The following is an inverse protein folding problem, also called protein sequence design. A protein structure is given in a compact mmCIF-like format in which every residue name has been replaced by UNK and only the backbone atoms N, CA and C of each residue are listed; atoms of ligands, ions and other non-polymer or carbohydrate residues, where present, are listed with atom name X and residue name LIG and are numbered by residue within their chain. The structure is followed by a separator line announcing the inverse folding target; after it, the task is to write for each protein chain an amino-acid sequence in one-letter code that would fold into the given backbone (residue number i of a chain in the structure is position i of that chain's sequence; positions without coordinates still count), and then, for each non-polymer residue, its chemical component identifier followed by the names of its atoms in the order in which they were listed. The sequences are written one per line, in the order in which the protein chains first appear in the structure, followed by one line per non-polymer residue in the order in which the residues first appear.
data_IF_948095728605
#
_entry.id   IF_948095728605
#
_cell.length_a   1.000
_cell.length_b   1.000
_cell.length_c   1.000
_cell.angle_alpha   90.00
_cell.angle_beta   90.00
_cell.angle_gamma   90.00
#
_symmetry.space_group_name_H-M   'P 1'
#
loop_
_entity.id
_entity.type
_entity.pdbx_description
1 polymer ?
#
# COMPACT_ATOMS: atom_id res chain seq x y z
N UNK A 1 42.60 57.93 -15.99
CA UNK A 1 41.53 56.74 -16.55
C UNK A 1 41.24 55.70 -15.33
N UNK A 2 39.97 55.21 -14.77
CA UNK A 2 39.39 53.96 -14.36
C UNK A 2 39.69 52.83 -14.76
N UNK A 3 40.14 52.12 -14.26
CA UNK A 3 40.53 50.70 -14.25
C UNK A 3 39.41 49.92 -13.66
N UNK A 4 38.43 49.33 -14.14
CA UNK A 4 37.34 48.42 -13.96
C UNK A 4 37.79 47.02 -13.59
N UNK A 5 38.34 46.30 -12.78
CA UNK A 5 38.68 45.26 -12.64
C UNK A 5 37.48 44.14 -12.22
N UNK A 6 37.17 43.34 -13.38
CA UNK A 6 35.44 42.51 -13.22
C UNK A 6 36.13 41.35 -13.11
N UNK A 7 35.97 40.67 -11.54
CA UNK A 7 35.93 39.37 -11.47
C UNK A 7 35.31 38.60 -12.03
N UNK A 8 35.18 37.50 -12.86
CA UNK A 8 34.58 36.67 -13.59
C UNK A 8 34.41 35.56 -12.23
N UNK A 9 33.27 35.53 -11.57
CA UNK A 9 32.90 33.99 -10.33
C UNK A 9 32.78 33.26 -11.81
N UNK A 10 33.22 31.94 -11.96
CA UNK A 10 32.66 30.76 -12.83
C UNK A 10 31.49 30.34 -11.94
N UNK A 11 30.56 31.24 -12.37
CA UNK A 11 28.86 30.20 -12.17
C UNK A 11 28.77 28.84 -12.89
N UNK A 12 29.12 28.23 -11.68
CA UNK A 12 28.80 26.46 -12.00
C UNK A 12 27.28 26.44 -11.63
N UNK A 13 26.37 26.36 -13.07
CA UNK A 13 25.15 26.11 -12.70
C UNK A 13 25.39 24.82 -12.48
N UNK A 14 24.80 23.98 -11.56
CA UNK A 14 24.75 22.57 -11.48
C UNK A 14 23.99 22.28 -12.44
N UNK A 15 24.72 20.77 -13.06
CA UNK A 15 24.16 20.40 -14.48
C UNK A 15 22.68 19.61 -13.84
N UNK A 16 21.92 20.14 -13.12
CA UNK A 16 20.86 19.78 -12.30
C UNK A 16 19.86 18.95 -13.38
N UNK A 17 20.08 18.98 -14.77
CA UNK A 17 19.07 18.55 -15.99
C UNK A 17 20.14 17.34 -16.38
N UNK A 18 20.53 16.48 -15.58
CA UNK A 18 20.86 14.97 -16.28
C UNK A 18 19.96 14.08 -15.83
N UNK A 19 19.13 13.47 -16.77
CA UNK A 19 18.19 11.87 -16.64
C UNK A 19 19.33 10.77 -16.53
N UNK A 20 19.54 10.02 -15.64
CA UNK A 20 19.99 8.97 -15.87
C UNK A 20 18.98 7.47 -16.21
N UNK A 21 18.83 7.41 -17.11
CA UNK A 21 18.04 6.39 -17.91
C UNK A 21 18.55 4.59 -17.79
N UNK A 22 19.08 4.40 -16.56
CA UNK A 22 19.27 3.23 -16.14
C UNK A 22 20.68 2.33 -17.09
N UNK A 23 20.34 2.86 -18.31
CA UNK A 23 21.26 2.22 -20.03
C UNK A 23 22.28 3.85 -19.92
N UNK A 24 21.63 4.73 -20.15
CA UNK A 24 22.33 6.20 -20.78
C UNK A 24 22.02 7.28 -19.61
N UNK A 25 23.15 8.02 -19.64
CA UNK A 25 22.72 9.76 -19.35
C UNK A 25 22.40 10.53 -20.12
N UNK A 26 21.46 11.31 -20.22
CA UNK A 26 20.71 12.10 -21.49
C UNK A 26 20.79 13.26 -20.73
N UNK A 27 20.58 14.37 -21.25
CA UNK A 27 20.33 15.85 -21.17
C UNK A 27 18.66 15.63 -20.95
N UNK A 28 18.31 16.61 -19.94
CA UNK A 28 16.56 17.03 -19.85
C UNK A 28 16.19 17.38 -21.13
N UNK A 29 16.94 17.86 -21.98
CA UNK A 29 16.78 18.41 -23.31
C UNK A 29 16.58 17.66 -24.11
N UNK A 30 16.69 16.80 -24.00
CA UNK A 30 17.33 15.61 -25.29
C UNK A 30 15.69 14.59 -25.15
N UNK A 31 14.95 14.94 -24.10
CA UNK A 31 13.44 14.06 -23.82
C UNK A 31 12.50 15.20 -24.04
N UNK A 32 11.86 15.01 -24.93
CA UNK A 32 10.67 15.39 -25.65
C UNK A 32 9.33 15.02 -24.90
N UNK A 33 9.11 13.87 -23.98
CA UNK A 33 7.93 13.55 -23.06
C UNK A 33 7.85 14.63 -21.81
N UNK A 34 6.92 13.87 -21.26
CA UNK A 34 6.37 14.87 -20.17
C UNK A 34 7.09 14.03 -18.63
N UNK A 35 7.80 14.44 -18.73
CA UNK A 35 8.42 14.10 -17.07
C UNK A 35 8.12 14.17 -15.98
N UNK A 36 7.66 13.42 -14.72
CA UNK A 36 7.40 14.23 -13.33
C UNK A 36 8.70 13.77 -12.80
N UNK A 37 9.57 15.09 -11.85
CA UNK A 37 10.68 14.53 -11.40
C UNK A 37 10.24 14.69 -9.64
N UNK A 38 10.31 13.45 -8.72
CA UNK A 38 10.05 13.83 -7.42
C UNK A 38 11.02 13.75 -6.50
N UNK A 39 11.59 14.38 -5.36
CA UNK A 39 12.94 13.92 -4.73
C UNK A 39 12.36 13.25 -3.47
N UNK A 40 13.24 12.48 -3.28
CA UNK A 40 13.16 11.37 -2.03
C UNK A 40 12.52 12.01 -0.72
N UNK A 41 13.11 13.82 -0.33
CA UNK A 41 12.74 14.43 0.41
C UNK A 41 10.84 15.27 0.29
N UNK A 42 10.04 14.94 -0.92
CA UNK A 42 9.12 15.47 -1.21
C UNK A 42 8.14 14.43 -0.36
N UNK A 43 8.65 12.97 -1.08
CA UNK A 43 8.12 11.92 -0.70
C UNK A 43 8.59 11.71 0.95
N UNK A 44 9.08 11.70 1.50
CA UNK A 44 8.66 11.89 2.57
C UNK A 44 8.31 13.05 3.65
N UNK A 45 7.59 14.32 2.81
CA UNK A 45 7.05 15.32 3.56
C UNK A 45 5.52 14.87 2.98
N UNK A 46 5.18 14.57 1.96
CA UNK A 46 4.00 14.00 2.19
C UNK A 46 3.52 12.85 2.49
N UNK A 47 3.83 11.56 2.91
CA UNK A 47 3.96 10.37 3.86
C UNK A 47 5.19 9.82 3.68
N UNK A 48 5.52 9.53 4.47
CA UNK A 48 6.95 8.84 5.32
C UNK A 48 6.75 7.02 5.40
N UNK A 49 5.12 6.59 5.24
CA UNK A 49 5.14 5.45 5.50
C UNK A 49 4.37 4.41 4.37
N UNK A 50 4.18 5.65 3.41
CA UNK A 50 3.54 4.83 1.90
C UNK A 50 3.95 5.36 0.81
N UNK A 51 4.67 4.71 0.58
CA UNK A 51 5.59 5.10 -0.95
C UNK A 51 4.33 5.54 -2.14
N UNK A 52 3.52 4.37 -2.57
CA UNK A 52 2.49 4.65 -3.31
C UNK A 52 1.64 5.62 -3.30
N UNK A 53 0.95 5.89 -1.98
CA UNK A 53 0.40 7.23 -2.21
C UNK A 53 1.13 8.75 -2.08
N UNK A 54 2.32 8.44 -1.52
CA UNK A 54 3.23 9.80 -1.98
C UNK A 54 3.21 10.02 -2.97
N UNK A 55 3.72 9.00 -3.97
CA UNK A 55 3.48 8.88 -5.31
C UNK A 55 2.09 9.49 -6.32
N UNK A 56 1.32 9.04 -5.78
CA UNK A 56 -0.11 9.55 -6.38
C UNK A 56 -0.52 10.85 -5.99
N UNK A 57 -0.01 11.05 -5.05
CA UNK A 57 -0.48 13.18 -4.85
C UNK A 57 0.62 13.80 -5.39
N UNK A 58 2.02 13.30 -5.41
CA UNK A 58 3.36 14.38 -6.34
C UNK A 58 2.87 14.29 -7.45
N UNK A 59 2.25 12.83 -8.13
CA UNK A 59 2.05 12.80 -9.73
C UNK A 59 1.25 12.57 -10.21
N UNK A 60 0.52 13.56 -10.95
CA UNK A 60 -0.20 14.04 -11.53
C UNK A 60 -0.66 13.15 -12.87
N UNK A 61 -2.23 11.95 -13.04
CA UNK A 61 -2.72 11.42 -13.81
C UNK A 61 -1.84 9.93 -13.28
N UNK A 62 -1.54 9.94 -11.91
CA UNK A 62 -0.85 8.50 -11.46
C UNK A 62 -2.09 8.31 -10.87
N UNK A 63 -2.74 6.81 -10.40
CA UNK A 63 -3.54 6.74 -9.72
C UNK A 63 -3.51 4.94 -9.18
N UNK A 64 -4.05 5.10 -8.02
CA UNK A 64 -3.88 3.87 -6.71
C UNK A 64 -5.65 3.09 -7.29
N UNK A 65 -5.41 2.34 -7.28
CA UNK A 65 -6.78 1.34 -7.47
C UNK A 65 -7.21 0.97 -6.06
N UNK A 66 -7.82 1.54 -5.22
CA UNK A 66 -7.85 1.11 -3.99
C UNK A 66 -8.65 -0.39 -3.96
N UNK A 67 -8.68 -1.17 -3.36
CA UNK A 67 -9.41 -2.43 -3.07
C UNK A 67 -10.08 -2.15 -1.87
N UNK A 68 -11.27 -1.72 -1.82
CA UNK A 68 -12.09 -1.43 -0.34
C UNK A 68 -12.57 -2.78 -0.13
N UNK A 69 -12.44 -3.94 -0.66
CA UNK A 69 -12.84 -5.32 -0.52
C UNK A 69 -11.51 -5.97 0.82
N UNK A 70 -10.48 -5.46 0.44
CA UNK A 70 -9.41 -5.63 1.58
C UNK A 70 -9.20 -5.03 2.43
N UNK A 71 -9.87 -3.48 2.45
CA UNK A 71 -9.65 -2.35 3.76
C UNK A 71 -8.20 -2.17 3.88
N UNK A 72 -7.88 -2.63 5.09
CA UNK A 72 -6.24 -2.72 5.51
C UNK A 72 -5.54 -3.49 5.62
N UNK A 73 -6.06 -4.44 4.53
CA UNK A 73 -4.73 -5.49 4.52
C UNK A 73 -3.78 -5.29 3.99
N UNK A 74 -2.73 -5.59 4.75
CA UNK A 74 -1.25 -5.16 4.45
C UNK A 74 -0.31 -5.90 3.42
N UNK A 75 -1.14 -7.17 3.26
CA UNK A 75 -0.81 -8.14 2.16
C UNK A 75 -1.35 -7.86 0.47
N UNK A 76 -2.28 -7.11 0.46
CA UNK A 76 -3.30 -6.72 -0.61
C UNK A 76 -2.25 -5.59 -1.54
N UNK A 77 -1.50 -5.55 -2.28
CA UNK A 77 -0.49 -4.37 -2.89
C UNK A 77 -1.58 -3.66 -4.10
N UNK A 78 -1.82 -2.56 -3.44
CA UNK A 78 -2.96 -1.76 -4.79
C UNK A 78 -2.08 -1.73 -6.26
N UNK A 79 -3.34 -1.73 -7.36
CA UNK A 79 -2.61 -1.80 -8.74
C UNK A 79 -2.35 -0.10 -8.84
N UNK A 80 -1.53 0.33 -9.59
CA UNK A 80 -1.17 1.09 -10.29
C UNK A 80 -0.88 1.57 -11.55
N UNK A 81 -1.87 2.60 -11.33
CA UNK A 81 -2.29 2.97 -13.10
C UNK A 81 -1.41 4.65 -13.39
N UNK A 82 -0.87 4.65 -14.63
CA UNK A 82 -0.53 6.08 -15.32
C UNK A 82 -1.28 5.98 -16.33
N UNK A 83 -2.24 7.45 -16.35
CA UNK A 83 -3.24 7.83 -17.37
C UNK A 83 -4.19 6.97 -17.58
N UNK A 84 -4.66 6.24 -16.74
CA UNK A 84 -5.67 5.37 -16.85
C UNK A 84 -6.03 4.01 -17.23
N UNK A 85 -6.58 2.88 -17.45
CA UNK A 85 -6.27 2.11 -17.74
C UNK A 85 -6.18 1.55 -19.84
N UNK A 86 -5.19 1.01 -19.85
CA UNK A 86 -5.00 0.61 -21.57
C UNK A 86 -5.89 -0.15 -21.95
N UNK A 87 -6.56 -1.15 -21.38
CA UNK A 87 -7.16 -2.35 -21.43
C UNK A 87 -8.30 -2.22 -20.52
N UNK A 88 -9.18 -3.50 -20.90
CA UNK A 88 -10.26 -3.49 -19.82
C UNK A 88 -10.16 -4.99 -19.28
N UNK A 89 -9.63 -4.72 -18.48
CA UNK A 89 -9.40 -6.28 -16.70
C UNK A 89 -10.77 -6.82 -16.66
N UNK A 90 -10.31 -7.92 -17.10
CA UNK A 90 -11.04 -9.40 -16.66
C UNK A 90 -10.45 -10.14 -15.53
N UNK A 91 -11.80 -10.65 -14.54
CA UNK A 91 -10.67 -11.33 -13.35
C UNK A 91 -9.56 -12.32 -13.86
N UNK A 92 -8.51 -11.87 -13.20
CA UNK A 92 -7.12 -12.57 -13.71
C UNK A 92 -6.51 -12.35 -14.63
N UNK A 93 -6.24 -10.99 -15.09
CA UNK A 93 -5.22 -10.14 -15.59
C UNK A 93 -5.40 -9.18 -14.87
N UNK A 94 -4.27 -9.73 -13.41
CA UNK A 94 -4.15 -8.27 -12.69
C UNK A 94 -2.63 -8.12 -13.55
N UNK A 95 -2.21 -6.56 -13.05
CA UNK A 95 -0.97 -5.95 -13.66
C UNK A 95 -0.47 -5.64 -15.34
N UNK A 96 -1.81 -6.03 -16.41
CA UNK A 96 -2.01 -5.77 -17.52
C UNK A 96 -1.44 -4.22 -17.90
N UNK A 97 -2.02 -3.45 -16.96
CA UNK A 97 -2.01 -2.01 -17.36
C UNK A 97 -0.72 -1.42 -16.36
N UNK A 98 -0.27 -2.32 -15.43
CA UNK A 98 0.87 -1.85 -14.42
C UNK A 98 2.11 -0.60 -15.41
N UNK A 99 2.83 -0.19 -14.92
CA UNK A 99 3.87 0.74 -15.41
C UNK A 99 4.37 -0.38 -15.23
N UNK A 100 6.03 0.02 -16.00
CA UNK A 100 7.18 -0.41 -16.05
C UNK A 100 7.77 -0.03 -14.82
N UNK A 101 8.43 -0.44 -14.33
CA UNK A 101 9.34 -0.19 -12.50
C UNK A 101 10.66 -0.73 -12.69
N UNK A 102 11.78 0.50 -12.69
CA UNK A 102 12.91 0.23 -12.98
C UNK A 102 13.62 0.82 -11.76
N UNK A 103 14.30 -0.29 -10.64
CA UNK A 103 14.83 0.46 -9.87
C UNK A 103 16.78 0.18 -9.58
N UNK A 104 17.43 1.28 -10.23
CA UNK A 104 18.46 1.34 -10.69
C UNK A 104 19.12 0.85 -11.57
N UNK A 105 17.69 0.74 -12.85
CA UNK A 105 18.00 0.08 -13.71
C UNK A 105 17.38 -1.39 -14.35
N UNK A 106 17.51 -1.42 -12.72
CA UNK A 106 17.07 -3.62 -13.21
C UNK A 106 15.04 -3.17 -12.87
N UNK A 107 14.48 -3.76 -13.58
CA UNK A 107 13.04 -4.11 -13.20
C UNK A 107 12.66 -4.85 -12.16
N UNK A 108 11.44 -4.21 -11.16
CA UNK A 108 11.12 -4.40 -10.52
C UNK A 108 9.52 -4.78 -10.52
N UNK A 109 8.84 -5.71 -9.37
CA UNK A 109 7.53 -5.58 -9.33
C UNK A 109 6.95 -4.39 -8.71
N UNK A 110 5.98 -4.31 -8.57
CA UNK A 110 4.71 -3.46 -8.23
C UNK A 110 5.29 -3.52 -6.69
N UNK A 111 5.23 -4.82 -5.94
CA UNK A 111 5.47 -5.48 -4.66
C UNK A 111 6.60 -5.18 -4.18
N UNK A 112 7.46 -5.13 -5.10
CA UNK A 112 8.94 -4.59 -4.21
C UNK A 112 9.15 -3.01 -4.35
N UNK A 113 8.17 -2.73 -5.40
CA UNK A 113 8.18 -1.29 -5.00
C UNK A 113 7.76 -0.46 -3.72
N UNK A 114 6.19 -1.60 -3.38
CA UNK A 114 5.40 -1.90 -2.16
C UNK A 114 6.31 -1.46 -0.90
N UNK A 115 7.34 -2.43 -1.37
CA UNK A 115 8.14 -2.62 -0.35
C UNK A 115 9.23 -2.13 0.14
N UNK A 116 9.78 -1.03 -0.30
CA UNK A 116 10.67 0.11 -0.63
C UNK A 116 10.92 0.88 0.41
N UNK A 117 12.00 1.52 1.17
CA UNK A 117 12.24 2.06 2.24
C UNK A 117 12.35 3.50 1.31
N UNK A 118 11.37 4.55 1.64
CA UNK A 118 11.43 6.11 1.04
C UNK A 118 12.58 6.52 1.66
N UNK A 119 13.27 6.36 3.47
CA UNK A 119 14.39 7.09 3.34
C UNK A 119 15.68 6.82 2.23
N UNK A 120 15.58 5.29 1.26
CA UNK A 120 16.60 5.02 0.41
C UNK A 120 16.51 5.48 -0.71
N UNK A 121 15.67 6.53 -0.96
CA UNK A 121 15.21 6.89 -2.21
C UNK A 121 15.87 8.18 -2.31
N UNK A 122 16.37 8.41 -3.67
CA UNK A 122 17.29 9.71 -4.26
C UNK A 122 16.17 10.70 -4.65
N UNK A 123 15.81 10.09 -5.24
CA UNK A 123 14.73 10.44 -6.55
C UNK A 123 13.78 9.14 -7.27
N UNK A 124 12.92 10.32 -7.79
CA UNK A 124 11.79 9.00 -8.81
C UNK A 124 11.71 10.02 -10.01
N UNK A 125 11.60 9.34 -11.22
CA UNK A 125 10.94 9.81 -12.22
C UNK A 125 10.13 8.91 -12.67
N UNK A 126 9.10 9.94 -13.15
CA UNK A 126 7.91 9.32 -13.88
C UNK A 126 7.59 9.82 -15.33
N UNK A 127 7.61 8.41 -16.04
CA UNK A 127 7.48 8.60 -17.23
C UNK A 127 6.43 8.69 -18.46
N UNK A 128 5.53 9.57 -18.73
CA UNK A 128 3.89 9.12 -18.68
C UNK A 128 3.56 8.97 -19.98
N UNK A 129 4.61 9.27 -21.43
CA UNK A 129 4.12 8.82 -23.00
C UNK A 129 4.99 8.14 -23.39
N UNK A 130 4.46 7.80 -24.49
CA UNK A 130 4.88 6.96 -25.65
C UNK A 130 6.33 7.37 -26.13
N UNK A 131 7.11 8.34 -25.60
CA UNK A 131 8.99 8.77 -25.83
C UNK A 131 9.28 7.36 -24.97
N UNK A 132 8.40 7.07 -23.45
CA UNK A 132 9.57 5.96 -22.89
C UNK A 132 9.69 4.46 -23.69
N UNK A 133 8.29 4.37 -24.53
CA UNK A 133 8.37 3.10 -24.91
C UNK A 133 9.76 3.26 -26.14
N UNK A 134 10.22 4.12 -26.77
CA UNK A 134 11.14 4.43 -27.51
C UNK A 134 12.55 3.69 -26.55
N UNK A 135 12.76 4.09 -25.38
CA UNK A 135 13.89 3.48 -24.60
C UNK A 135 13.51 2.34 -23.90
N UNK A 136 12.24 1.49 -23.77
CA UNK A 136 12.48 0.56 -22.81
C UNK A 136 11.50 -0.74 -23.43
N UNK A 137 10.96 0.03 -24.72
CA UNK A 137 10.24 -1.14 -25.36
C UNK A 137 8.88 -0.90 -24.99
N UNK A 138 8.26 -2.64 -25.65
CA UNK A 138 6.58 -2.49 -25.41
C UNK A 138 6.04 -2.86 -23.81
N UNK A 139 6.78 -3.09 -23.10
CA UNK A 139 6.47 -3.01 -21.20
C UNK A 139 6.44 -1.53 -20.70
N UNK A 140 6.98 -0.75 -21.54
CA UNK A 140 6.72 0.87 -21.13
C UNK A 140 5.20 1.12 -21.98
N UNK A 141 4.77 0.78 -22.54
CA UNK A 141 3.54 1.33 -22.75
C UNK A 141 2.15 1.86 -22.30
N UNK A 142 2.18 1.41 -20.74
CA UNK A 142 1.50 1.50 -20.01
C UNK A 142 2.15 2.94 -18.97
N UNK A 143 3.70 3.89 -19.35
CA UNK A 143 4.70 4.35 -18.86
C UNK A 143 5.47 3.63 -18.00
N UNK A 144 6.52 4.34 -17.07
CA UNK A 144 7.78 4.19 -16.61
C UNK A 144 8.02 4.96 -15.26
N UNK A 145 8.12 4.22 -14.51
CA UNK A 145 8.64 4.54 -13.29
C UNK A 145 10.08 4.09 -12.74
N UNK A 146 11.04 5.53 -12.99
CA UNK A 146 12.79 4.87 -12.53
C UNK A 146 13.11 5.81 -10.97
N UNK A 147 13.12 4.30 -10.02
CA UNK A 147 13.78 4.68 -9.00
C UNK A 147 15.06 4.94 -8.63
N UNK A 148 15.55 5.53 -8.16
CA UNK A 148 16.77 5.80 -8.04
C UNK A 148 17.45 6.05 -6.45
N UNK A 149 18.23 5.09 -6.11
CA UNK A 149 18.41 5.31 -4.42
C UNK A 149 19.53 6.26 -4.21
N UNK A 150 19.84 6.62 -2.77
CA UNK A 150 20.40 7.41 -2.77
C UNK A 150 22.12 6.71 -2.64
N UNK A 151 23.10 7.56 -3.01
CA UNK A 151 24.00 6.96 -2.96
C UNK A 151 25.12 7.37 -2.44
N UNK A 152 26.32 6.76 -1.62
CA UNK A 152 27.34 7.47 -1.12
C UNK A 152 28.13 8.46 -1.39
N UNK A 153 27.81 9.51 -1.19
CA UNK A 153 28.63 11.10 -1.51
C UNK A 153 29.70 11.46 -0.83
N UNK A 154 29.85 10.59 0.47
CA UNK A 154 30.74 11.10 1.25
C UNK A 154 32.20 10.03 1.45
N UNK A 155 33.75 10.88 1.20
CA UNK A 155 34.73 10.31 1.37
C UNK A 155 35.06 9.69 3.01
N UNK A 156 33.40 9.44 3.79
CA UNK A 156 33.81 9.55 5.44
C UNK A 156 32.42 8.59 5.66
N UNK A 157 32.90 7.08 5.81
CA UNK A 157 31.60 6.07 6.50
C UNK A 157 30.70 7.17 7.27
N UNK A 158 29.67 7.01 6.48
CA UNK A 158 27.97 7.54 7.35
C UNK A 158 27.38 6.37 7.37
N UNK A 159 26.73 6.42 9.21
CA UNK A 159 25.84 5.30 9.69
C UNK A 159 24.61 6.50 9.46
N UNK A 160 23.36 6.05 9.17
CA UNK A 160 22.26 6.44 9.50
C UNK A 160 21.21 5.31 9.79
N UNK A 161 20.39 5.39 11.04
CA UNK A 161 19.06 4.39 11.37
C UNK A 161 17.74 4.97 11.18
N UNK A 162 16.93 4.81 10.82
CA UNK A 162 15.25 5.12 10.70
C UNK A 162 14.82 4.04 11.48
N UNK A 163 13.99 4.56 12.46
CA UNK A 163 12.73 4.13 12.99
C UNK A 163 11.37 4.78 12.70
N UNK A 164 10.97 4.12 12.26
CA UNK A 164 9.27 4.65 11.88
C UNK A 164 7.95 4.06 12.22
N UNK A 165 7.32 4.82 13.65
CA UNK A 165 6.12 3.57 14.05
C UNK A 165 5.07 4.63 13.71
N UNK A 166 4.37 3.62 13.26
CA UNK A 166 2.63 4.03 13.10
C UNK A 166 1.60 3.67 13.82
N UNK A 167 0.71 4.10 14.50
CA UNK A 167 -0.60 3.97 14.72
C UNK A 167 -1.89 4.17 14.02
N UNK A 168 -2.59 2.93 14.00
CA UNK A 168 -3.69 2.80 12.54
C UNK A 168 -4.86 3.06 13.51
N UNK A 169 -5.66 3.39 13.32
CA UNK A 169 -7.27 3.08 14.62
C UNK A 169 -8.12 2.77 12.89
N UNK A 170 -9.16 1.97 13.23
CA UNK A 170 -10.26 2.01 12.40
C UNK A 170 -11.27 2.97 12.71
N UNK A 171 -11.90 4.00 11.51
CA UNK A 171 -12.64 5.18 11.70
C UNK A 171 -13.97 4.26 10.79
N UNK A 172 -14.71 3.88 12.09
CA UNK A 172 -16.47 3.61 11.78
C UNK A 172 -17.19 4.57 11.51
N UNK A 173 -17.08 6.09 11.64
CA UNK A 173 -17.96 6.90 12.03
C UNK A 173 -18.44 7.30 10.20
N UNK A 174 -17.80 7.08 9.38
CA UNK A 174 -19.09 6.85 7.93
C UNK A 174 -19.67 5.96 7.87
N UNK A 175 -19.99 5.00 8.46
CA UNK A 175 -20.37 3.74 8.44
C UNK A 175 -22.15 3.59 9.45
N UNK A 176 -23.16 3.95 8.64
CA UNK A 176 -24.58 4.23 9.10
C UNK A 176 -24.94 2.99 9.28
N UNK A 177 -24.66 2.11 9.99
CA UNK A 177 -25.91 0.97 10.29
C UNK A 177 -26.63 1.02 11.51
N UNK A 178 -27.58 0.30 10.89
CA UNK A 178 -29.12 0.12 11.97
C UNK A 178 -28.66 -0.60 13.23
N UNK A 179 -29.23 -0.26 14.36
CA UNK A 179 -29.29 -0.91 15.75
C UNK A 179 -30.37 -2.04 15.56
N UNK A 180 -30.72 -2.93 16.03
CA UNK A 180 -31.33 -3.91 16.50
C UNK A 180 -32.72 -3.46 15.94
N UNK A 181 -33.40 -2.87 16.90
CA UNK A 181 -34.51 -2.00 16.55
C UNK A 181 -34.84 -1.40 15.37
N UNK A 182 -34.03 -0.80 14.90
CA UNK A 182 -34.22 0.02 13.75
C UNK A 182 -34.04 -1.36 12.57
N UNK A 183 -33.31 -2.04 13.04
CA UNK A 183 -33.00 -3.39 11.39
C UNK A 183 -34.49 -4.20 11.86
N UNK A 184 -34.93 -4.63 12.92
CA UNK A 184 -35.97 -5.55 13.03
C UNK A 184 -37.80 -5.14 12.53
N UNK A 185 -37.50 -3.17 12.51
CA UNK A 185 -38.72 -2.72 12.10
C UNK A 185 -38.59 -2.17 11.00
N UNK A 186 -37.33 -2.23 10.22
CA UNK A 186 -37.19 -1.99 8.80
C UNK A 186 -37.56 -3.16 8.32
N UNK A 187 -37.04 -4.37 8.51
CA UNK A 187 -37.20 -5.88 8.17
C UNK A 187 -39.07 -6.38 8.08
N UNK A 188 -39.74 -5.47 8.91
CA UNK A 188 -41.31 -6.01 9.00
C UNK A 188 -41.89 -4.74 8.02
N UNK A 189 -41.89 -3.59 8.13
CA UNK A 189 -42.08 -2.61 6.91
C UNK A 189 -41.65 -3.15 5.70
N UNK A 190 -40.69 -4.03 5.58
CA UNK A 190 -40.99 -4.51 3.91
C UNK A 190 -41.53 -5.99 3.85
N UNK A 191 -42.18 -5.91 4.71
CA UNK A 191 -42.89 -7.45 5.16
C UNK A 191 -42.30 -8.95 5.20
N UNK A 192 -41.35 -8.68 5.50
CA UNK A 192 -39.98 -10.05 5.70
C UNK A 192 -40.74 -10.78 6.57
N UNK A 193 -41.69 -10.96 7.52
CA UNK A 193 -42.20 -11.81 8.69
C UNK A 193 -43.57 -12.16 7.59
N UNK A 194 -44.45 -11.55 7.15
CA UNK A 194 -45.71 -11.91 6.76
C UNK A 194 -46.25 -12.91 5.95
N UNK A 195 -46.94 -13.69 6.65
CA UNK A 195 -47.58 -14.83 6.11
C UNK A 195 -48.41 -14.75 5.84
N UNK A 196 -49.10 -15.70 4.88
CA UNK A 196 -50.43 -15.58 3.67
C UNK A 196 -51.61 -15.62 4.61
N UNK A 197 -51.34 -16.38 6.26
CA UNK A 197 -52.54 -16.32 6.96
C UNK A 197 -52.75 -15.12 8.14
N UNK A 198 -52.02 -14.58 7.64
CA UNK A 198 -51.81 -12.53 8.31
C UNK A 198 -51.15 -13.08 9.71
N UNK A 199 -50.70 -14.12 9.99
CA UNK A 199 -49.62 -13.70 10.78
C UNK A 199 -48.19 -13.42 10.89
N UNK A 200 -47.35 -13.31 11.86
CA UNK A 200 -45.96 -13.05 11.68
C UNK A 200 -45.47 -14.47 11.91
N UNK A 201 -44.25 -14.58 11.30
CA UNK A 201 -43.08 -15.29 11.24
C UNK A 201 -42.68 -15.55 12.91
N UNK A 202 -42.64 -16.28 13.33
CA UNK A 202 -42.15 -16.82 14.68
C UNK A 202 -40.57 -16.56 14.98
N UNK A 203 -39.31 -16.31 13.49
CA UNK A 203 -38.44 -15.59 13.75
C UNK A 203 -38.37 -14.07 14.10
N UNK A 204 -39.54 -13.68 14.20
CA UNK A 204 -39.55 -12.51 14.18
C UNK A 204 -39.65 -12.27 16.34
N UNK A 205 -40.56 -13.16 16.46
CA UNK A 205 -41.05 -13.27 17.97
C UNK A 205 -39.43 -13.16 18.39
N UNK A 206 -38.57 -14.82 17.98
CA UNK A 206 -37.20 -14.76 18.62
C UNK A 206 -36.13 -13.31 18.82
N UNK A 207 -36.59 -12.70 17.35
CA UNK A 207 -35.28 -11.54 17.02
C UNK A 207 -35.83 -9.92 18.08
N UNK A 208 -37.19 -10.28 18.26
CA UNK A 208 -37.64 -8.97 19.42
C UNK A 208 -37.51 -9.41 20.54
N UNK A 209 -37.31 -10.84 20.80
CA UNK A 209 -36.66 -11.23 22.39
C UNK A 209 -35.12 -10.85 22.58
N UNK A 210 -34.64 -10.94 21.71
CA UNK A 210 -32.93 -11.14 21.85
C UNK A 210 -32.98 -9.30 22.43
N UNK A 211 -33.67 -8.52 20.99
CA UNK A 211 -34.01 -7.05 21.51
C UNK A 211 -34.19 -6.86 23.11
N UNK A 212 -35.07 -7.65 23.56
CA UNK A 212 -35.52 -7.32 24.77
C UNK A 212 -34.87 -7.36 25.88
N UNK A 213 -33.86 -8.55 25.41
CA UNK A 213 -32.66 -8.74 26.58
C UNK A 213 -31.74 -7.84 26.29
N UNK A 214 -31.52 -7.17 25.50
CA UNK A 214 -30.87 -5.73 25.66
C UNK A 214 -29.90 -6.30 24.57
N UNK A 215 -29.99 -7.30 23.19
CA UNK A 215 -28.68 -7.63 22.38
C UNK A 215 -29.16 -6.09 21.45
N UNK A 216 -28.16 -5.86 20.93
CA UNK A 216 -27.47 -4.75 20.30
C UNK A 216 -25.74 -5.06 20.02
N UNK A 217 -25.63 -5.94 18.99
CA UNK A 217 -24.54 -6.32 18.56
C UNK A 217 -23.92 -5.66 17.66
N UNK A 218 -22.90 -4.49 18.38
CA UNK A 218 -22.10 -3.82 16.92
C UNK A 218 -20.89 -4.87 16.39
N UNK A 219 -21.12 -5.21 15.31
CA UNK A 219 -20.48 -6.49 14.86
C UNK A 219 -19.25 -6.29 14.10
N UNK A 220 -19.43 -4.96 13.13
CA UNK A 220 -18.49 -3.74 12.70
C UNK A 220 -17.39 -3.65 13.44
N UNK A 221 -17.18 -3.62 14.83
CA UNK A 221 -16.17 -3.61 15.41
C UNK A 221 -15.44 -5.04 16.39
N UNK A 222 -16.23 -6.53 16.01
CA UNK A 222 -15.61 -7.33 16.39
C UNK A 222 -14.68 -7.79 15.66
N UNK A 223 -14.08 -7.96 14.38
CA UNK A 223 -12.98 -8.36 13.59
C UNK A 223 -11.54 -7.02 13.59
N UNK A 224 -11.99 -5.96 14.27
CA UNK A 224 -11.08 -4.91 14.42
C UNK A 224 -10.30 -4.71 15.44
N UNK A 225 -8.79 -4.08 15.45
CA UNK A 225 -8.32 -3.25 16.82
C UNK A 225 -7.92 -2.43 16.23
N UNK A 226 -7.13 -1.72 17.08
CA UNK A 226 -5.83 -0.89 16.93
C UNK A 226 -4.29 -1.27 16.52
N UNK A 227 -4.22 -0.88 15.26
CA UNK A 227 -2.97 -1.62 14.76
C UNK A 227 -1.46 -0.56 15.09
N UNK A 228 -0.31 -1.58 15.06
CA UNK A 228 1.08 -0.69 15.52
C UNK A 228 1.97 -1.16 14.74
N UNK A 229 2.56 -0.30 13.49
CA UNK A 229 3.12 -1.03 12.65
C UNK A 229 4.41 -0.34 12.59
N UNK A 230 5.61 -0.70 12.53
CA UNK A 230 7.07 -0.29 12.86
C UNK A 230 7.91 -0.83 11.48
N UNK A 231 8.92 0.15 11.46
CA UNK A 231 9.91 -0.06 10.37
C UNK A 231 11.30 0.43 11.03
N UNK A 232 12.59 -0.22 10.78
CA UNK A 232 13.95 -0.11 11.16
C UNK A 232 14.79 -0.08 9.53
N UNK A 233 15.34 0.70 9.65
CA UNK A 233 16.26 0.70 8.98
C UNK A 233 17.70 1.11 8.92
N UNK A 234 18.58 0.57 8.72
CA UNK A 234 20.47 1.04 9.17
C UNK A 234 20.95 0.51 7.84
N UNK A 235 21.52 1.69 7.41
CA UNK A 235 22.19 2.37 6.23
C UNK A 235 23.68 2.52 6.76
N UNK A 236 24.79 2.31 5.81
CA UNK A 236 25.67 2.45 5.68
C UNK A 236 26.46 2.92 4.07
N UNK A 237 26.90 4.13 4.22
CA UNK A 237 27.57 4.28 3.09
C UNK A 237 28.95 5.09 2.98
N UNK A 238 29.59 4.69 1.90
CA UNK A 238 31.05 5.24 1.78
C UNK A 238 31.27 6.14 0.98
N UNK A 239 32.90 6.52 0.68
CA UNK A 239 33.22 6.54 -0.98
C UNK A 239 35.06 6.20 -0.13
N UNK A 240 35.65 5.88 -0.52
CA UNK A 240 37.44 5.84 -1.00
C UNK A 240 37.99 5.11 -2.12
N UNK A 241 39.07 5.38 -2.04
CA UNK A 241 39.90 4.65 -3.19
C UNK A 241 39.82 4.28 -4.16
N UNK A 242 38.32 4.90 -4.98
CA UNK A 242 37.78 4.38 -6.26
C UNK A 242 36.63 3.66 -5.83
N UNK A 243 36.39 3.24 -4.55
CA UNK A 243 35.26 2.67 -4.63
C UNK A 243 33.87 2.88 -3.80
N UNK A 244 32.64 2.55 -3.97
CA UNK A 244 31.66 3.89 -3.28
C UNK A 244 31.17 2.33 -3.12
N UNK A 245 30.40 2.52 -1.65
CA UNK A 245 29.47 1.54 -1.11
C UNK A 245 28.45 1.64 -0.22
N UNK A 246 27.55 1.05 0.05
CA UNK A 246 26.30 1.62 0.31
C UNK A 246 26.00 -0.06 1.06
N UNK A 247 25.32 -0.46 2.54
CA UNK A 247 24.69 -1.13 2.52
C UNK A 247 23.36 -0.82 3.33
N UNK A 248 22.47 -1.65 3.41
CA UNK A 248 21.27 -1.16 3.96
C UNK A 248 20.97 -2.30 4.92
N UNK A 249 20.15 -2.69 5.85
CA UNK A 249 19.44 -3.68 6.59
C UNK A 249 17.78 -3.53 6.80
N UNK A 250 17.04 -3.72 6.48
CA UNK A 250 15.19 -3.47 6.87
C UNK A 250 15.00 -4.24 7.41
N UNK A 251 13.86 -4.10 8.77
CA UNK A 251 13.11 -5.07 8.68
C UNK A 251 11.67 -3.95 9.34
N UNK A 252 10.66 -4.30 8.67
CA UNK A 252 9.21 -4.00 8.71
C UNK A 252 8.16 -4.73 9.45
N UNK A 253 7.12 -4.58 10.31
CA UNK A 253 6.38 -5.59 10.62
C UNK A 253 5.18 -4.14 10.59
N UNK A 254 4.42 -4.64 9.37
CA UNK A 254 3.11 -4.27 8.91
C UNK A 254 1.74 -4.82 9.50
N UNK A 255 0.89 -4.09 10.19
CA UNK A 255 -0.38 -4.80 10.79
C UNK A 255 -1.02 -4.00 10.10
N UNK A 256 -2.59 -4.66 9.69
CA UNK A 256 -3.65 -4.35 9.42
C UNK A 256 -4.81 -3.78 10.77
N UNK A 257 -5.49 -3.50 10.33
CA UNK A 257 -6.83 -3.34 11.91
C UNK A 257 -7.14 -3.87 11.66
N UNK A 258 -7.63 -5.46 10.76
CA UNK A 258 -8.15 -6.16 10.87
C UNK A 258 -7.38 -7.58 12.11
N UNK A 259 -8.09 -8.17 13.22
CA UNK A 259 -7.31 -8.89 13.88
C UNK A 259 -6.46 -10.38 13.02
N UNK A 260 -5.27 -10.17 13.06
CA UNK A 260 -4.79 -11.76 13.12
C UNK A 260 -4.16 -11.36 11.36
N UNK A 261 -4.22 -10.26 10.52
CA UNK A 261 -3.27 -10.12 9.77
C UNK A 261 -2.30 -9.36 9.90
N UNK A 262 -0.93 -9.27 8.93
CA UNK A 262 0.11 -8.86 9.31
C UNK A 262 1.01 -9.02 7.73
N UNK A 263 1.86 -8.28 7.38
CA UNK A 263 3.47 -8.29 6.71
C UNK A 263 4.36 -7.95 7.44
N UNK A 264 5.27 -8.86 7.15
CA UNK A 264 6.71 -9.05 7.63
C UNK A 264 7.84 -8.96 6.22
N UNK A 265 8.69 -7.64 6.31
CA UNK A 265 9.39 -7.68 5.27
C UNK A 265 11.09 -7.93 6.11
N UNK A 266 11.55 -8.48 5.48
CA UNK A 266 13.15 -8.75 6.01
C UNK A 266 14.18 -8.37 4.47
N UNK A 267 15.05 -7.15 4.37
CA UNK A 267 15.86 -6.69 3.64
C UNK A 267 17.22 -6.48 4.09
N UNK A 268 17.82 -6.73 2.99
CA UNK A 268 19.36 -6.49 2.78
C UNK A 268 19.91 -6.19 1.27
N UNK A 269 20.52 -4.74 0.96
CA UNK A 269 21.28 -4.70 0.17
C UNK A 269 22.25 -3.80 0.12
N UNK A 270 23.02 -4.87 -0.47
CA UNK A 270 24.18 -4.14 -0.66
C UNK A 270 24.75 -3.48 -2.21
N UNK A 271 25.36 -2.65 -2.37
CA UNK A 271 25.54 -2.20 -3.81
C UNK A 271 27.56 -1.51 -3.63
N UNK A 272 27.76 -2.29 -4.31
CA UNK A 272 29.48 -1.46 -4.59
C UNK A 272 29.53 -1.28 -6.21
N UNK A 273 30.03 -0.40 -6.14
CA UNK A 273 30.65 0.53 -7.84
C UNK A 273 32.38 0.68 -7.71
N UNK A 274 32.88 0.25 -8.09
CA UNK A 274 34.79 0.64 -8.17
C UNK A 274 34.34 1.28 -9.48
N UNK A 275 35.22 2.19 -9.85
CA UNK A 275 35.81 3.09 -10.87
C UNK A 275 37.69 2.57 -11.30
N UNK A 276 37.39 1.65 -12.42
CA UNK A 276 38.91 1.33 -12.66
C UNK A 276 39.36 2.33 -13.46
N UNK A 277 38.89 2.76 -14.16
CA UNK A 277 39.47 4.68 -15.04
C UNK A 277 37.97 5.19 -14.98
N UNK A 278 38.66 6.68 -15.55
CA UNK A 278 37.88 7.30 -16.01
C UNK A 278 36.53 7.31 -16.32
N UNK A 279 36.35 6.39 -17.48
CA UNK A 279 35.02 6.26 -17.75
C UNK A 279 34.55 4.78 -17.61
N UNK A 280 35.44 3.87 -17.01
CA UNK A 280 34.85 3.08 -16.58
C UNK A 280 34.41 2.50 -15.25
N UNK A 281 33.30 2.07 -15.24
CA UNK A 281 32.67 1.70 -13.77
C UNK A 281 32.28 0.48 -13.51
N UNK A 282 32.69 -0.70 -12.80
CA UNK A 282 31.82 -1.59 -12.02
C UNK A 282 31.00 -1.41 -11.10
N UNK A 283 29.77 -1.56 -11.00
CA UNK A 283 28.59 -1.90 -10.41
C UNK A 283 28.31 -3.19 -9.77
N UNK A 284 28.39 -3.75 -8.95
CA UNK A 284 27.48 -4.92 -8.31
C UNK A 284 26.69 -4.61 -6.94
N UNK A 285 25.39 -5.29 -7.41
CA UNK A 285 24.32 -5.12 -6.50
C UNK A 285 23.99 -6.11 -6.09
N UNK A 286 23.84 -6.45 -4.66
CA UNK A 286 22.84 -7.63 -4.14
C UNK A 286 21.55 -6.86 -3.62
N UNK A 287 20.53 -7.57 -3.90
CA UNK A 287 19.52 -7.34 -2.95
C UNK A 287 18.45 -8.69 -2.73
N UNK A 288 18.56 -8.58 -1.28
CA UNK A 288 17.72 -10.48 -0.83
C UNK A 288 16.47 -9.29 -0.34
N UNK A 289 15.50 -10.20 -0.18
CA UNK A 289 14.56 -9.76 0.74
C UNK A 289 13.24 -10.88 0.85
N UNK A 290 12.66 -11.03 1.89
CA UNK A 290 12.17 -11.83 2.70
C UNK A 290 11.04 -11.29 3.29
N UNK A 291 9.48 -12.06 2.78
CA UNK A 291 8.18 -11.44 3.15
C UNK A 291 7.42 -12.42 3.60
N UNK A 292 6.69 -12.91 4.63
CA UNK A 292 6.23 -13.37 5.56
C UNK A 292 4.74 -12.57 5.47
N UNK A 293 3.59 -12.91 5.05
CA UNK A 293 2.00 -12.32 4.95
C UNK A 293 1.37 -13.49 5.22
N UNK A 294 0.31 -12.79 6.71
CA UNK A 294 -0.61 -13.66 6.60
C UNK A 294 -1.95 -13.06 6.71
N UNK A 295 -3.23 -13.22 6.32
CA UNK A 295 -4.16 -11.97 6.11
C UNK A 295 -5.02 -12.53 7.57
N UNK A 296 -5.77 -11.95 7.58
CA UNK A 296 -7.20 -11.95 8.69
C UNK A 296 -7.58 -13.65 9.26
N UNK A 297 -7.67 -14.74 9.41
CA UNK A 297 -8.69 -15.34 9.75
C UNK A 297 -10.31 -15.04 10.01
N UNK A 298 -10.63 -14.32 10.18
CA UNK A 298 -11.37 -12.87 10.34
C UNK A 298 -12.43 -13.01 8.79
N UNK A 299 -12.20 -13.73 7.59
CA UNK A 299 -12.31 -13.37 6.89
C UNK A 299 -12.57 -11.52 6.15
N UNK A 300 -13.41 -11.05 5.49
CA UNK A 300 -13.49 -9.86 4.82
C UNK A 300 -14.06 -9.14 5.72
N UNK A 301 -13.91 -7.97 5.99
CA UNK A 301 -14.88 -6.98 7.14
C UNK A 301 -16.20 -6.61 6.15
N UNK A 302 -16.43 -6.70 5.27
CA UNK A 302 -18.04 -6.26 4.84
C UNK A 302 -18.93 -7.60 4.95
N UNK A 303 -18.14 -9.25 5.22
CA UNK A 303 -19.32 -9.84 5.80
C UNK A 303 -20.04 -9.57 7.21
N UNK A 304 -18.84 -8.94 8.30
CA UNK A 304 -19.75 -8.38 9.56
C UNK A 304 -20.70 -7.29 9.02
N UNK A 305 -20.00 -5.98 8.30
CA UNK A 305 -21.62 -5.44 7.83
C UNK A 305 -22.66 -5.53 7.66
N UNK A 306 -22.69 -7.05 7.33
CA UNK A 306 -24.09 -8.21 6.94
C UNK A 306 -24.66 -8.42 8.11
N UNK A 307 -23.58 -8.33 9.12
CA UNK A 307 -24.55 -9.19 10.14
C UNK A 307 -25.75 -8.43 10.76
N UNK A 308 -26.58 -9.27 11.25
CA UNK A 308 -27.42 -8.93 11.80
C UNK A 308 -27.24 -8.10 13.54
N UNK A 309 -27.75 -6.94 14.05
CA UNK A 309 -27.39 -6.38 15.21
C UNK A 309 -27.97 -7.04 16.42
N UNK A 310 -29.49 -7.36 15.85
CA UNK A 310 -30.37 -8.39 17.16
C UNK A 310 -29.61 -10.02 17.61
N UNK A 311 -28.36 -10.53 16.86
CA UNK A 311 -27.53 -11.64 17.24
C UNK A 311 -26.69 -11.34 18.24
N UNK A 312 -26.94 -12.28 18.96
CA UNK A 312 -25.30 -12.56 20.08
C UNK A 312 -24.65 -12.42 19.83
N UNK A 313 -23.29 -12.53 20.17
CA UNK A 313 -22.16 -13.17 19.61
C UNK A 313 -22.06 -14.68 20.50
N UNK A 314 -22.86 -14.34 21.90
CA UNK A 314 -22.15 -15.55 22.91
C UNK A 314 -23.75 -16.11 23.26
N UNK A 315 -23.82 -17.43 23.67
CA UNK A 315 -24.92 -18.21 24.08
C UNK A 315 -24.59 -17.79 25.71
N UNK A 316 -26.22 -18.55 26.91
CA UNK A 316 -26.02 -17.85 28.07
C UNK A 316 -24.93 -18.83 28.80
N UNK A 317 -24.22 -19.56 28.27
CA UNK A 317 -23.03 -20.46 28.52
C UNK A 317 -21.33 -19.17 28.13
N UNK A 318 -21.64 -18.63 27.93
CA UNK A 318 -20.86 -17.54 27.17
C UNK A 318 -19.66 -18.23 26.09
N UNK A 319 -20.80 -19.32 25.59
CA UNK A 319 -19.61 -19.87 23.88
C UNK A 319 -20.49 -19.11 23.03
N UNK A 320 -19.54 -19.52 21.87
CA UNK A 320 -19.81 -18.32 20.55
C UNK A 320 -21.05 -19.37 19.76
N UNK A 321 -22.59 -18.65 19.71
CA UNK A 321 -23.40 -18.76 18.70
C UNK A 321 -22.81 -18.99 17.42
N UNK A 322 -22.98 -20.13 16.76
CA UNK A 322 -23.06 -20.40 15.11
C UNK A 322 -23.91 -20.44 14.48
N UNK A 323 -25.32 -20.88 15.44
CA UNK A 323 -26.74 -20.94 14.40
C UNK A 323 -27.88 -20.35 15.40
N UNK A 324 -28.44 -19.17 15.02
CA UNK A 324 -29.23 -18.29 15.58
C UNK A 324 -30.91 -18.79 15.64
N UNK A 325 -31.19 -19.01 14.14
CA UNK A 325 -32.20 -19.54 13.98
C UNK A 325 -32.35 -20.50 13.00
N UNK A 326 -33.61 -21.70 13.26
CA UNK A 326 -33.70 -22.64 12.15
C UNK A 326 -35.32 -22.63 11.91
N UNK A 327 -35.33 -21.71 10.48
CA UNK A 327 -36.69 -21.62 9.91
C UNK A 327 -36.94 -22.93 9.00
N UNK A 328 -38.15 -23.14 10.01
CA UNK A 328 -38.78 -24.94 9.48
C UNK A 328 -39.32 -25.20 7.93
N UNK A 329 -40.22 -23.51 7.64
CA UNK A 329 -40.53 -23.89 6.55
C UNK A 329 -39.40 -23.74 5.61
N UNK A 330 -38.29 -23.24 5.56
CA UNK A 330 -37.35 -22.83 4.60
C UNK A 330 -36.32 -23.92 4.45
N UNK A 331 -36.45 -24.98 5.79
CA UNK A 331 -34.72 -25.81 6.20
C UNK A 331 -33.65 -24.93 6.35
N UNK A 332 -33.54 -23.84 6.16
CA UNK A 332 -32.49 -22.85 6.63
C UNK A 332 -32.07 -22.18 7.91
N UNK A 333 -30.87 -22.35 8.15
CA UNK A 333 -29.75 -21.67 9.67
C UNK A 333 -29.43 -20.28 8.79
N UNK A 334 -29.80 -19.59 9.86
CA UNK A 334 -29.10 -18.51 9.82
C UNK A 334 -27.53 -18.62 10.89
N UNK A 335 -26.70 -18.58 9.50
CA UNK A 335 -24.67 -18.78 10.49
C UNK A 335 -24.48 -17.57 10.57
N UNK A 336 -23.60 -17.48 11.60
CA UNK A 336 -22.86 -16.55 11.92
C UNK A 336 -21.51 -16.66 11.58
N UNK A 337 -20.91 -15.83 10.96
CA UNK A 337 -19.16 -15.97 10.92
C UNK A 337 -18.22 -16.17 12.34
N UNK A 338 -17.96 -17.08 12.87
CA UNK A 338 -17.65 -16.83 14.01
C UNK A 338 -15.84 -16.61 14.01
N UNK A 339 -15.96 -15.43 14.58
CA UNK A 339 -14.75 -14.69 14.74
C UNK A 339 -13.57 -15.00 15.61
N UNK A 340 -13.81 -16.26 16.21
CA UNK A 340 -12.67 -16.73 17.19
C UNK A 340 -12.30 -18.18 16.82
N UNK A 341 -12.57 -18.37 15.62
CA UNK A 341 -11.87 -20.10 14.60
C UNK A 341 -10.08 -19.64 14.32
#
# INVERSE_FOLDING_TARGET
ARHIRVTMVKDMKELDDVIVTGYYTQAKNAFTGEITRIKGEDLLRVSPTNLLQALAILTPGLRIVENNEAGSDPNVVPEILIRGASSIMTKGQEGVNAPLIMLDGVEISVEDLYDLDIYDIEQILVLKDASAAVLYGEKAANGVILVERVRGKSNKPRFSYNFTPMFSFPDLTSLRLCNAEEKLELERLAGLYDRVDGSLDPAYDYKLENIRRGVNTDWATKPLRNAFTHSHSATMTGRGGGIEYKVTGRLSDTYGVMKGDYRRNYGVNVSLSYRFARDVVATYQLAYTMTEGKNSPYGSFAQYTRLNPYNPVYDEDGKYIRNYYFDPVNQTMERQVNPGE
#
